data_IF_443246086435
#
_entry.id   IF_443246086435
#
_cell.length_a   1.000
_cell.length_b   1.000
_cell.length_c   1.000
_cell.angle_alpha   90.00
_cell.angle_beta   90.00
_cell.angle_gamma   90.00
#
_symmetry.space_group_name_H-M   'P 1'
#
loop_
_entity.id
_entity.type
_entity.pdbx_description
1 polymer ?
#
# COMPACT_ATOMS: atom_id res chain seq x y z
N UNK A 1 -31.86 -28.72 -27.76
CA UNK A 1 -33.12 -27.68 -26.85
C UNK A 1 -32.80 -26.87 -26.19
N UNK A 2 -33.45 -25.37 -26.81
CA UNK A 2 -32.29 -24.11 -26.36
C UNK A 2 -33.30 -23.72 -25.35
N UNK A 3 -32.97 -23.83 -23.59
CA UNK A 3 -34.25 -23.13 -22.65
C UNK A 3 -34.53 -21.96 -22.40
N UNK A 4 -35.41 -21.78 -22.99
CA UNK A 4 -35.47 -20.00 -23.00
C UNK A 4 -35.86 -19.43 -21.29
N UNK A 5 -34.87 -19.43 -20.96
CA UNK A 5 -34.73 -18.66 -19.27
C UNK A 5 -35.16 -16.98 -19.21
N UNK A 6 -37.22 -16.99 -18.92
CA UNK A 6 -37.45 -15.67 -19.12
C UNK A 6 -37.19 -14.87 -18.07
N UNK A 7 -37.18 -13.84 -18.25
CA UNK A 7 -36.11 -12.89 -17.15
C UNK A 7 -36.77 -12.53 -15.64
N UNK A 8 -37.93 -13.47 -15.31
CA UNK A 8 -38.57 -13.18 -14.09
C UNK A 8 -38.12 -14.56 -13.82
N UNK A 9 -37.79 -15.39 -14.36
CA UNK A 9 -37.03 -16.75 -13.80
C UNK A 9 -35.59 -16.52 -13.55
N UNK A 10 -35.27 -15.67 -14.00
CA UNK A 10 -33.34 -15.25 -14.23
C UNK A 10 -33.35 -13.98 -12.71
N UNK A 11 -33.98 -13.38 -12.98
CA UNK A 11 -34.19 -12.60 -11.26
C UNK A 11 -34.14 -13.17 -10.29
N UNK A 12 -35.14 -14.23 -10.23
CA UNK A 12 -35.58 -14.99 -9.07
C UNK A 12 -34.58 -16.13 -8.54
N UNK A 13 -33.29 -16.41 -10.05
CA UNK A 13 -32.35 -17.40 -9.70
C UNK A 13 -31.45 -16.72 -8.93
N UNK A 14 -30.68 -15.43 -9.48
CA UNK A 14 -29.94 -14.70 -8.95
C UNK A 14 -29.90 -14.02 -8.00
N UNK A 15 -31.60 -13.89 -7.14
CA UNK A 15 -31.55 -12.89 -6.12
C UNK A 15 -31.40 -14.32 -4.89
N UNK A 16 -32.02 -15.46 -5.33
CA UNK A 16 -32.05 -16.40 -4.19
C UNK A 16 -30.48 -17.47 -4.43
N UNK A 17 -29.45 -17.09 -5.21
CA UNK A 17 -28.39 -17.53 -5.44
C UNK A 17 -27.74 -15.93 -4.95
N UNK A 18 -27.77 -14.93 -4.51
CA UNK A 18 -27.21 -13.52 -4.36
C UNK A 18 -27.11 -13.69 -2.21
N UNK A 19 -28.36 -13.84 -2.12
CA UNK A 19 -28.08 -14.57 -0.55
C UNK A 19 -27.63 -15.09 0.41
N UNK A 20 -26.94 -16.33 -0.52
CA UNK A 20 -26.15 -17.35 -0.15
C UNK A 20 -24.14 -17.66 -0.11
N UNK A 21 -24.27 -16.45 -0.85
CA UNK A 21 -22.75 -15.99 -0.98
C UNK A 21 -22.61 -14.40 -0.44
N UNK A 22 -22.66 -14.21 1.09
CA UNK A 22 -22.24 -13.45 1.75
C UNK A 22 -21.06 -14.43 2.02
N UNK A 23 -19.95 -14.25 1.20
CA UNK A 23 -18.31 -14.63 1.27
C UNK A 23 -18.03 -13.72 2.29
N UNK A 24 -17.17 -13.52 3.09
CA UNK A 24 -16.47 -13.05 4.15
C UNK A 24 -15.32 -11.79 3.41
N UNK A 25 -15.72 -11.45 2.36
CA UNK A 25 -14.85 -10.58 1.27
C UNK A 25 -14.52 -9.38 1.88
N UNK A 26 -14.62 -8.70 2.99
CA UNK A 26 -14.82 -7.37 3.44
C UNK A 26 -13.96 -7.56 5.13
N UNK A 27 -12.43 -7.21 4.63
CA UNK A 27 -11.62 -7.70 5.84
C UNK A 27 -11.47 -6.41 6.64
N UNK A 28 -10.85 -5.79 7.83
CA UNK A 28 -11.16 -4.62 9.00
C UNK A 28 -9.51 -4.41 8.50
N UNK A 29 -9.17 -2.89 8.12
CA UNK A 29 -7.79 -2.17 8.67
C UNK A 29 -7.52 -2.38 10.22
N UNK A 30 -6.29 -3.21 10.52
CA UNK A 30 -5.57 -2.47 11.97
C UNK A 30 -6.13 -1.19 12.25
N UNK A 31 -6.36 -0.99 13.53
CA UNK A 31 -6.57 0.37 14.22
C UNK A 31 -7.81 1.38 13.64
N UNK A 32 -7.86 1.59 12.50
CA UNK A 32 -8.94 2.49 11.78
C UNK A 32 -9.92 1.90 11.99
N UNK A 33 -10.08 0.64 12.17
CA UNK A 33 -11.27 -0.08 11.82
C UNK A 33 -11.84 0.09 10.83
N UNK A 34 -11.32 0.75 9.76
CA UNK A 34 -11.85 0.79 8.07
C UNK A 34 -12.70 -0.73 7.45
N UNK A 35 -13.53 -0.79 6.78
CA UNK A 35 -13.90 -1.86 6.26
C UNK A 35 -13.29 -1.73 4.81
N UNK A 36 -12.94 -2.65 4.12
CA UNK A 36 -11.84 -3.03 2.91
C UNK A 36 -12.39 -4.22 2.28
N UNK A 37 -12.51 -4.35 1.07
CA UNK A 37 -12.34 -5.39 0.50
C UNK A 37 -11.20 -5.80 -0.28
N UNK A 38 -11.45 -7.12 0.43
CA UNK A 38 -10.26 -8.41 0.19
C UNK A 38 -10.97 -9.44 -0.06
N UNK A 39 -11.17 -9.90 -1.32
CA UNK A 39 -11.40 -10.85 -2.16
C UNK A 39 -10.13 -11.48 -2.81
N UNK A 40 -8.81 -10.96 -3.20
CA UNK A 40 -7.73 -11.30 -3.66
C UNK A 40 -7.14 -11.92 -2.20
N UNK A 41 -7.01 -13.14 -2.70
CA UNK A 41 -5.91 -13.62 -1.90
C UNK A 41 -4.65 -13.68 -1.37
N UNK A 42 -4.57 -12.91 0.12
CA UNK A 42 -3.46 -12.43 0.01
C UNK A 42 -1.60 -12.72 0.03
N UNK A 43 -1.77 -14.39 0.60
CA UNK A 43 -0.44 -15.17 0.33
C UNK A 43 0.00 -15.41 -1.55
N UNK A 44 -0.87 -14.96 -2.33
CA UNK A 44 -0.50 -14.99 -3.75
C UNK A 44 0.18 -13.83 -4.03
N UNK A 45 -0.66 -12.26 -3.50
CA UNK A 45 -0.04 -11.38 -3.38
C UNK A 45 1.41 -11.15 -3.00
N UNK A 46 1.68 -11.45 -1.79
CA UNK A 46 2.83 -11.60 -1.28
C UNK A 46 3.78 -12.65 -2.01
N UNK A 47 3.34 -13.73 -2.83
CA UNK A 47 4.39 -14.24 -3.27
C UNK A 47 4.55 -13.93 -4.71
N UNK A 48 3.57 -12.76 -5.32
CA UNK A 48 3.80 -11.99 -6.85
C UNK A 48 4.95 -11.05 -6.38
N UNK A 49 4.53 -10.38 -5.36
CA UNK A 49 5.42 -9.47 -5.09
C UNK A 49 6.81 -9.81 -4.85
N UNK A 50 7.31 -10.81 -4.02
CA UNK A 50 8.47 -11.15 -3.82
C UNK A 50 9.09 -11.39 -4.93
N UNK A 51 8.88 -12.21 -6.36
CA UNK A 51 8.96 -12.34 -7.52
C UNK A 51 9.46 -11.27 -8.20
N UNK A 52 8.68 -9.95 -8.00
CA UNK A 52 8.82 -8.66 -8.59
C UNK A 52 9.53 -7.90 -7.93
N UNK A 53 10.07 -8.28 -6.65
CA UNK A 53 11.11 -7.66 -6.10
C UNK A 53 12.66 -8.35 -6.46
N UNK A 54 12.70 -9.59 -6.41
CA UNK A 54 13.88 -10.16 -7.15
C UNK A 54 14.31 -9.82 -8.30
N UNK A 55 13.37 -9.74 -9.43
CA UNK A 55 13.41 -9.09 -10.87
C UNK A 55 13.32 -7.51 -10.90
N UNK A 56 13.35 -6.91 -9.82
CA UNK A 56 13.79 -5.29 -9.54
C UNK A 56 14.67 -5.18 -8.84
N UNK A 57 15.43 -6.26 -7.88
CA UNK A 57 16.90 -6.12 -7.74
C UNK A 57 17.69 -6.65 -8.89
N UNK A 58 17.38 -7.73 -9.56
CA UNK A 58 18.47 -8.05 -11.14
C UNK A 58 18.59 -6.73 -11.95
N UNK A 59 17.92 -5.62 -11.41
CA UNK A 59 17.51 -4.69 -12.94
C UNK A 59 17.97 -3.45 -12.39
N UNK A 60 18.71 -3.21 -11.28
CA UNK A 60 18.70 -2.08 -10.49
C UNK A 60 20.04 -1.58 -9.89
N UNK A 61 20.99 -1.11 -10.07
CA UNK A 61 22.19 -0.78 -9.25
C UNK A 61 21.71 -0.52 -7.58
N UNK A 62 22.18 -1.73 -7.04
CA UNK A 62 22.07 -1.48 -5.50
C UNK A 62 23.21 -1.31 -4.51
N UNK A 63 23.02 -0.49 -3.22
CA UNK A 63 24.36 -0.22 -2.55
C UNK A 63 23.90 -1.54 -1.53
N UNK A 64 25.11 -2.66 -1.46
CA UNK A 64 24.39 -3.68 -0.79
C UNK A 64 25.77 -3.46 0.61
N UNK A 65 26.41 -2.57 1.06
CA UNK A 65 27.13 -2.30 2.53
C UNK A 65 27.22 -0.40 2.26
N UNK A 66 27.56 -0.17 3.48
CA UNK A 66 27.80 1.28 4.31
C UNK A 66 26.73 1.40 4.83
N UNK A 67 26.91 3.07 5.88
CA UNK A 67 26.07 3.58 6.88
C UNK A 67 24.28 4.05 6.50
N UNK A 68 24.27 3.92 5.03
CA UNK A 68 23.11 4.54 4.88
C UNK A 68 22.30 3.39 4.36
N UNK A 69 22.73 2.46 3.82
CA UNK A 69 21.92 1.03 3.88
C UNK A 69 21.86 0.84 5.76
N UNK A 70 22.69 0.44 6.60
CA UNK A 70 22.82 0.08 7.86
C UNK A 70 21.38 1.14 8.33
N UNK A 71 21.37 2.27 8.44
CA UNK A 71 20.36 3.28 8.77
C UNK A 71 19.22 2.86 8.44
N UNK A 72 18.58 2.38 7.01
CA UNK A 72 17.58 1.98 6.36
C UNK A 72 17.29 0.97 7.35
N UNK A 73 18.25 -0.38 7.45
CA UNK A 73 17.93 -1.56 7.95
C UNK A 73 17.34 -1.28 10.17
N UNK A 74 18.20 -0.51 10.63
CA UNK A 74 17.64 -0.07 11.62
C UNK A 74 16.74 0.65 11.85
N UNK A 75 16.26 1.08 11.19
CA UNK A 75 14.84 2.03 11.29
C UNK A 75 13.79 1.05 10.90
N UNK A 76 13.94 0.64 9.76
CA UNK A 76 12.57 -0.58 9.11
C UNK A 76 12.54 -1.73 10.38
N UNK A 77 13.84 -2.13 10.54
CA UNK A 77 13.19 -3.32 11.94
C UNK A 77 12.98 -2.47 13.33
N UNK A 78 13.56 -1.56 13.75
CA UNK A 78 12.67 -0.42 15.07
C UNK A 78 11.48 -0.84 14.52
N UNK A 79 10.48 -0.58 13.31
CA UNK A 79 9.25 0.04 12.90
C UNK A 79 8.54 -1.18 13.00
N UNK A 80 9.01 -2.27 12.14
CA UNK A 80 8.75 -3.75 12.34
C UNK A 80 8.36 -4.22 13.58
N UNK A 81 9.39 -4.08 14.87
CA UNK A 81 9.57 -4.61 16.03
C UNK A 81 8.16 -3.99 16.65
N UNK A 82 8.08 -2.58 16.76
CA UNK A 82 7.25 -1.66 17.27
C UNK A 82 6.01 -2.24 16.81
N UNK A 83 5.30 -2.39 15.00
CA UNK A 83 4.66 -2.83 14.81
C UNK A 83 3.85 -4.19 15.43
N UNK A 84 4.72 -5.68 15.33
CA UNK A 84 4.70 -6.68 15.68
C UNK A 84 4.26 -6.47 17.36
N UNK A 85 5.09 -5.71 18.12
CA UNK A 85 5.01 -5.81 19.48
C UNK A 85 3.61 -5.13 20.07
N UNK A 86 3.35 -4.31 19.31
CA UNK A 86 2.14 -3.40 19.11
C UNK A 86 0.93 -4.14 19.23
N UNK A 87 0.95 -4.85 18.24
CA UNK A 87 -0.29 -5.84 17.51
C UNK A 87 -0.43 -7.48 18.64
N UNK A 88 0.60 -7.65 18.78
CA UNK A 88 0.48 -8.51 19.97
C UNK A 88 0.35 -8.20 21.19
N UNK A 89 0.17 -7.48 21.75
CA UNK A 89 0.10 -6.69 22.72
C UNK A 89 -1.61 -6.26 23.09
N UNK A 90 -2.12 -5.59 21.56
CA UNK A 90 -3.33 -5.23 21.63
C UNK A 90 -4.57 -6.12 21.04
N UNK A 91 -3.74 -6.85 20.43
CA UNK A 91 -4.75 -7.81 19.20
C UNK A 91 -4.79 -9.29 19.65
N UNK A 92 -3.59 -9.44 20.23
CA UNK A 92 -2.84 -10.96 20.05
C UNK A 92 -2.86 -11.54 18.97
N UNK A 93 -3.20 -10.93 17.80
CA UNK A 93 -2.33 -11.32 16.67
C UNK A 93 -1.23 -10.39 15.79
N UNK A 94 -0.20 -10.70 15.22
CA UNK A 94 0.70 -9.33 14.43
C UNK A 94 -0.02 -9.73 12.98
N UNK A 95 -0.32 -9.03 12.33
CA UNK A 95 -0.89 -8.78 11.00
C UNK A 95 0.21 -8.87 9.67
N UNK A 96 1.58 -8.46 10.50
CA UNK A 96 2.78 -8.93 9.55
C UNK A 96 3.84 -10.23 9.90
N UNK A 97 3.47 -11.10 10.77
CA UNK A 97 3.80 -12.16 10.90
C UNK A 97 3.71 -13.23 9.77
N UNK A 98 3.75 -13.11 8.74
CA UNK A 98 3.54 -13.80 7.45
C UNK A 98 4.75 -13.17 6.53
N UNK A 99 5.27 -11.72 7.28
CA UNK A 99 6.22 -11.27 6.08
C UNK A 99 7.47 -11.01 6.00
N UNK A 100 8.34 -11.29 5.05
CA UNK A 100 9.47 -11.73 4.64
C UNK A 100 10.21 -10.65 4.77
N UNK A 101 10.37 -9.80 5.86
CA UNK A 101 11.30 -8.37 5.81
C UNK A 101 12.50 -8.34 5.04
N UNK A 102 12.62 -7.22 4.15
CA UNK A 102 13.78 -7.32 3.17
C UNK A 102 13.75 -5.64 2.76
N UNK A 103 15.56 -4.82 3.25
CA UNK A 103 15.28 -3.46 2.57
C UNK A 103 16.53 -3.72 2.07
N UNK A 104 16.38 -2.71 0.93
CA UNK A 104 17.51 -2.39 -0.29
C UNK A 104 17.35 -0.80 -0.07
N UNK A 105 19.08 -0.78 -0.54
CA UNK A 105 18.56 0.39 -1.16
C UNK A 105 19.30 0.96 -2.85
N UNK A 106 18.62 1.63 -3.67
CA UNK A 106 18.91 1.83 -4.90
C UNK A 106 19.46 3.31 -5.21
N UNK A 107 20.58 2.98 -5.99
CA UNK A 107 21.53 3.51 -6.29
C UNK A 107 21.02 4.45 -7.09
N UNK A 108 20.51 5.82 -7.02
CA UNK A 108 19.37 6.29 -7.94
C UNK A 108 19.33 7.57 -7.25
N UNK A 109 20.14 8.35 -7.79
CA UNK A 109 19.85 9.76 -6.98
C UNK A 109 19.09 10.82 -7.30
N UNK A 110 18.73 10.72 -8.71
CA UNK A 110 17.59 11.36 -9.47
C UNK A 110 15.99 11.00 -9.21
N UNK A 111 16.32 9.90 -8.59
CA UNK A 111 15.16 9.16 -8.33
C UNK A 111 14.63 9.40 -6.25
N UNK A 112 13.61 10.19 -6.73
CA UNK A 112 12.93 11.07 -4.83
C UNK A 112 11.71 9.64 -4.88
N UNK A 113 11.87 8.19 -4.29
CA UNK A 113 11.05 7.61 -3.60
C UNK A 113 11.42 6.65 -3.49
N UNK A 114 10.15 5.80 -2.15
CA UNK A 114 10.44 4.73 -1.79
C UNK A 114 9.31 4.28 -1.59
N UNK A 115 9.48 2.62 -1.45
CA UNK A 115 8.11 1.43 -1.62
C UNK A 115 8.14 0.54 -0.73
N UNK A 116 7.07 -0.12 -0.17
CA UNK A 116 6.81 -0.88 -0.07
C UNK A 116 6.12 -1.75 -0.25
N UNK A 117 6.49 -3.17 -1.24
CA UNK A 117 5.53 -3.97 -1.88
C UNK A 117 4.73 -5.27 -0.75
N UNK A 118 4.03 -6.11 -0.90
CA UNK A 118 2.89 -6.82 -0.03
C UNK A 118 4.03 -7.63 0.06
N UNK A 119 3.95 -8.17 1.95
CA UNK A 119 5.31 -9.35 2.14
C UNK A 119 6.19 -8.25 2.71
N UNK A 120 6.28 -7.22 3.23
CA UNK A 120 7.34 -6.72 3.74
C UNK A 120 8.17 -6.50 3.01
N UNK A 121 9.10 -6.52 1.64
CA UNK A 121 9.90 -5.85 0.55
C UNK A 121 9.71 -4.24 0.33
N UNK A 122 11.04 -3.83 0.93
CA UNK A 122 10.85 -2.26 0.86
C UNK A 122 12.34 -2.03 -0.16
N UNK A 123 12.28 -1.04 -0.64
CA UNK A 123 13.07 -0.11 -1.34
C UNK A 123 13.00 1.42 -1.09
N UNK A 124 14.33 1.89 -0.82
CA UNK A 124 14.49 3.06 -0.68
C UNK A 124 15.88 3.88 -2.00
N UNK A 125 14.89 4.93 -2.44
CA UNK A 125 16.40 5.16 -3.22
C UNK A 125 17.19 6.34 -3.05
N UNK A 126 18.51 6.10 -3.20
CA UNK A 126 19.62 7.52 -2.67
C UNK A 126 19.16 8.91 -2.75
N UNK A 127 18.19 9.41 -3.90
CA UNK A 127 17.70 10.28 -4.03
C UNK A 127 16.21 11.06 -3.07
N UNK A 128 15.67 9.94 -2.55
CA UNK A 128 14.82 10.58 -1.45
C UNK A 128 15.46 11.04 0.04
N UNK A 129 17.32 10.12 0.39
CA UNK A 129 17.68 10.21 1.76
C UNK A 129 17.67 11.89 1.47
N UNK A 130 17.84 12.66 0.28
CA UNK A 130 18.48 14.20 0.45
C UNK A 130 17.30 15.02 0.47
N UNK A 131 16.24 14.51 0.40
CA UNK A 131 15.21 15.14 1.11
C UNK A 131 14.90 14.70 2.46
N UNK A 132 14.82 13.45 3.06
CA UNK A 132 14.39 13.47 4.41
C UNK A 132 15.81 13.81 5.40
N UNK A 133 16.64 13.97 5.27
CA UNK A 133 18.07 14.74 5.73
C UNK A 133 18.36 14.73 6.97
N UNK A 134 16.80 13.70 7.66
CA UNK A 134 17.63 12.94 9.27
C UNK A 134 16.87 11.51 8.98
N UNK A 135 16.94 11.12 10.27
CA UNK A 135 16.16 9.36 10.18
C UNK A 135 14.72 9.91 10.95
N UNK A 136 14.20 10.57 11.79
CA UNK A 136 12.87 10.80 11.85
C UNK A 136 12.14 11.03 11.05
N UNK A 137 12.42 11.88 9.63
CA UNK A 137 12.04 12.10 8.65
C UNK A 137 11.92 10.92 7.73
N UNK A 138 12.93 9.83 7.42
CA UNK A 138 13.39 8.68 6.86
C UNK A 138 12.69 7.69 7.67
N UNK A 139 12.39 7.78 8.54
CA UNK A 139 11.67 7.22 9.62
C UNK A 139 9.64 7.25 8.94
N UNK A 140 9.52 8.50 8.86
CA UNK A 140 7.87 9.08 8.63
C UNK A 140 7.47 8.36 7.08
N UNK A 141 8.80 8.15 5.94
CA UNK A 141 8.40 7.74 4.83
C UNK A 141 8.47 6.55 4.68
N UNK A 142 9.32 5.86 5.74
CA UNK A 142 9.05 3.88 5.87
C UNK A 142 8.08 3.56 6.55
N UNK A 143 7.57 4.44 7.58
CA UNK A 143 6.84 4.21 8.68
C UNK A 143 5.28 4.38 7.27
N UNK A 144 5.24 5.50 6.67
CA UNK A 144 3.96 5.28 5.65
C UNK A 144 3.90 4.14 4.30
N UNK A 145 5.44 4.02 4.14
CA UNK A 145 5.58 2.86 3.12
C UNK A 145 5.07 1.28 3.83
N UNK A 146 5.38 1.52 5.22
CA UNK A 146 4.92 0.17 5.96
C UNK A 146 3.64 0.05 6.07
N UNK A 147 2.74 1.48 6.44
CA UNK A 147 1.17 1.32 6.81
C UNK A 147 0.88 0.79 5.47
N UNK A 148 0.97 0.91 4.03
CA UNK A 148 0.40 0.62 3.40
C UNK A 148 0.59 -0.80 3.09
N UNK A 149 1.38 -1.72 3.68
CA UNK A 149 1.53 -3.15 3.56
C UNK A 149 0.96 -3.39 4.93
N UNK A 150 0.64 -3.23 5.88
CA UNK A 150 -0.08 -3.57 7.17
C UNK A 150 -1.63 -3.24 6.89
N UNK A 151 -2.09 -1.96 6.34
CA UNK A 151 -3.77 -1.90 5.91
C UNK A 151 -3.98 -2.73 5.13
N UNK A 152 -2.86 -3.60 3.88
CA UNK A 152 -3.39 -4.17 2.85
C UNK A 152 -3.81 -3.43 2.08
N UNK A 153 -3.13 -2.30 1.59
CA UNK A 153 -3.96 -1.91 0.47
C UNK A 153 -3.95 -1.90 -0.95
N UNK A 154 -2.68 -2.95 -1.19
CA UNK A 154 -2.37 -3.61 -2.52
C UNK A 154 -3.51 -4.56 -2.78
N UNK A 155 -3.85 -5.39 -1.71
CA UNK A 155 -5.10 -6.65 -1.59
C UNK A 155 -6.29 -5.55 -1.89
N UNK A 156 -6.61 -4.74 -1.12
CA UNK A 156 -8.02 -4.07 -1.45
C UNK A 156 -7.77 -3.54 -3.14
N UNK A 157 -6.85 -3.03 -3.41
CA UNK A 157 -6.62 -2.64 -5.04
C UNK A 157 -7.13 -3.75 -5.80
N UNK A 158 -6.40 -4.94 -5.53
CA UNK A 158 -6.21 -5.58 -6.42
C UNK A 158 -7.58 -6.37 -6.54
N UNK A 159 -8.28 -6.29 -5.50
CA UNK A 159 -10.05 -6.57 -4.87
C UNK A 159 -10.67 -6.18 -5.86
N UNK A 160 -10.65 -4.60 -5.72
CA UNK A 160 -11.16 -4.20 -6.72
C UNK A 160 -10.91 -4.02 -7.98
N UNK A 161 -9.90 -4.48 -8.83
CA UNK A 161 -9.68 -4.25 -9.68
C UNK A 161 -9.94 -5.88 -10.37
N UNK A 162 -10.61 -6.83 -9.55
CA UNK A 162 -10.63 -7.95 -9.71
C UNK A 162 -12.79 -7.95 -10.02
N UNK A 163 -12.78 -7.14 -9.10
CA UNK A 163 -14.62 -6.84 -9.29
C UNK A 163 -14.87 -6.03 -10.28
N UNK A 164 -14.04 -5.06 -10.98
CA UNK A 164 -14.52 -4.27 -11.91
C UNK A 164 -14.41 -5.37 -13.49
N UNK A 165 -13.24 -6.31 -13.58
CA UNK A 165 -13.01 -7.32 -14.45
C UNK A 165 -14.06 -8.22 -14.24
N UNK A 166 -14.50 -8.87 -13.03
CA UNK A 166 -15.50 -10.10 -13.62
C UNK A 166 -16.99 -9.04 -13.84
N UNK A 167 -17.19 -7.66 -13.16
CA UNK A 167 -18.33 -6.82 -13.18
C UNK A 167 -18.21 -6.46 -15.08
N UNK A 168 -17.00 -6.43 -16.00
CA UNK A 168 -17.19 -6.37 -17.26
C UNK A 168 -17.17 -8.00 -18.10
N UNK A 169 -16.77 -8.38 -17.28
CA UNK A 169 -16.74 -9.99 -18.08
C UNK A 169 -18.58 -10.03 -18.22
N UNK A 170 -18.93 -10.05 -17.18
CA UNK A 170 -20.92 -10.51 -16.45
C UNK A 170 -21.67 -9.49 -18.08
N UNK A 171 -20.96 -7.83 -17.90
CA UNK A 171 -21.70 -7.00 -18.79
C UNK A 171 -21.84 -7.55 -20.45
N UNK A 172 -20.49 -8.11 -21.08
CA UNK A 172 -19.75 -8.09 -21.72
C UNK A 172 -20.96 -9.67 -23.01
N UNK A 173 -20.96 -10.49 -21.60
CA UNK A 173 -21.74 -11.64 -22.27
C UNK A 173 -23.32 -10.75 -22.35
N UNK A 174 -23.78 -10.44 -21.38
CA UNK A 174 -25.43 -9.82 -21.71
C UNK A 174 -25.28 -8.85 -23.16
N UNK A 175 -23.89 -7.82 -23.43
CA UNK A 175 -23.87 -7.20 -24.30
C UNK A 175 -23.34 -7.50 -25.40
N UNK A 176 -23.67 -9.12 -25.65
CA UNK A 176 -23.32 -9.62 -26.90
C UNK A 176 -22.27 -9.59 -27.55
N UNK A 177 -21.15 -9.53 -26.13
CA UNK A 177 -19.62 -9.27 -26.44
C UNK A 177 -19.38 -7.83 -27.31
N UNK A 178 -19.85 -6.97 -27.37
CA UNK A 178 -19.36 -5.59 -27.72
C UNK A 178 -18.19 -4.88 -27.13
N UNK A 179 -18.20 -5.27 -25.51
CA UNK A 179 -17.27 -4.81 -24.60
C UNK A 179 -15.71 -5.62 -25.16
N UNK A 180 -15.77 -6.84 -25.34
CA UNK A 180 -14.76 -7.79 -25.74
C UNK A 180 -14.10 -7.51 -26.95
N UNK A 181 -15.22 -6.81 -27.76
CA UNK A 181 -14.19 -6.46 -29.40
C UNK A 181 -14.12 -4.97 -29.06
N UNK A 182 -14.26 -4.07 -28.26
CA UNK A 182 -13.40 -3.07 -28.16
C UNK A 182 -11.82 -3.07 -27.35
N UNK A 183 -12.17 -4.21 -26.26
CA UNK A 183 -11.09 -4.80 -25.14
C UNK A 183 -9.74 -5.01 -26.47
N UNK A 184 -10.28 -6.08 -27.31
CA UNK A 184 -9.29 -6.59 -28.13
C UNK A 184 -8.84 -5.44 -28.94
N UNK A 185 -9.29 -4.19 -29.13
CA UNK A 185 -8.33 -3.07 -29.75
C UNK A 185 -7.83 -2.21 -28.93
N UNK A 186 -8.07 -2.39 -27.94
CA UNK A 186 -7.35 -1.33 -26.88
C UNK A 186 -6.24 -1.89 -26.13
N UNK A 187 -5.98 -3.55 -26.04
CA UNK A 187 -5.12 -4.26 -25.75
C UNK A 187 -5.55 -5.32 -24.52
N UNK A 188 -4.39 -6.45 -24.40
CA UNK A 188 -5.14 -7.16 -23.41
C UNK A 188 -4.67 -7.04 -21.87
N UNK A 189 -5.80 -6.64 -20.87
CA UNK A 189 -5.04 -7.04 -19.54
C UNK A 189 -5.09 -8.81 -19.00
N UNK A 190 -3.91 -9.04 -19.05
CA UNK A 190 -3.80 -10.59 -18.08
C UNK A 190 -4.19 -10.45 -16.73
N UNK A 191 -3.74 -11.43 -16.14
CA UNK A 191 -3.80 -11.43 -14.40
C UNK A 191 -2.62 -10.82 -14.07
N UNK A 192 -1.31 -10.67 -14.83
CA UNK A 192 -0.46 -9.93 -14.39
C UNK A 192 -0.56 -8.59 -14.28
N UNK A 193 -1.58 -8.23 -14.90
CA UNK A 193 -2.03 -6.63 -14.72
C UNK A 193 -2.59 -5.91 -13.46
N UNK A 194 -3.69 -6.71 -12.80
CA UNK A 194 -4.57 -6.82 -11.81
C UNK A 194 -3.58 -7.02 -11.06
N UNK A 195 -2.33 -7.43 -10.71
CA UNK A 195 -1.02 -7.54 -9.72
C UNK A 195 0.07 -6.52 -9.84
N UNK A 196 -0.11 -5.32 -11.55
CA UNK A 196 0.93 -4.67 -10.98
C UNK A 196 -0.02 -3.11 -11.09
N UNK A 197 -1.78 -2.93 -10.97
CA UNK A 197 -2.44 -2.21 -10.97
C UNK A 197 -2.51 -2.53 -9.62
N UNK A 198 -2.18 -3.21 -8.58
CA UNK A 198 -1.95 -2.99 -7.17
C UNK A 198 -1.21 -2.60 -6.26
N UNK A 199 0.31 -2.48 -7.10
CA UNK A 199 1.28 -2.00 -6.70
C UNK A 199 1.95 -0.80 -7.35
N UNK A 200 1.85 -0.49 -8.32
CA UNK A 200 2.34 -0.06 -9.23
C UNK A 200 1.66 1.23 -9.24
N UNK A 201 -0.30 1.29 -8.77
CA UNK A 201 -0.86 2.54 -9.57
C UNK A 201 -1.04 3.48 -8.61
N UNK A 202 -1.08 4.78 -8.22
CA UNK A 202 -1.08 5.98 -6.96
C UNK A 202 -2.02 4.96 -6.16
N UNK A 203 -1.63 5.37 -5.08
CA UNK A 203 -3.30 5.13 -4.03
C UNK A 203 -3.96 6.19 -3.82
N UNK A 204 -5.35 5.48 -3.60
CA UNK A 204 -6.76 6.51 -3.37
C UNK A 204 -6.16 7.35 -2.23
N UNK A 205 -7.26 8.66 -2.27
CA UNK A 205 -7.07 8.97 -1.07
C UNK A 205 -7.13 9.14 0.10
N UNK A 206 -8.16 8.53 0.04
CA UNK A 206 -8.49 7.72 1.87
C UNK A 206 -7.24 6.38 2.11
N UNK A 207 -6.84 6.10 0.87
CA UNK A 207 -5.98 5.01 1.31
C UNK A 207 -4.42 5.75 1.97
N UNK A 208 -3.95 6.94 1.47
CA UNK A 208 -3.52 7.47 1.62
C UNK A 208 -3.37 8.52 2.69
N UNK A 209 -4.40 8.83 3.04
CA UNK A 209 -4.65 9.08 4.72
C UNK A 209 -4.49 8.60 5.67
N UNK A 210 -5.03 7.43 5.49
CA UNK A 210 -4.97 6.25 6.34
C UNK A 210 -3.54 5.46 6.30
N UNK A 211 -2.78 5.61 5.73
CA UNK A 211 -1.46 5.64 5.55
C UNK A 211 -0.28 6.67 6.08
N UNK A 212 -0.94 7.68 6.42
CA UNK A 212 -0.36 8.84 7.07
C UNK A 212 -0.32 8.45 8.16
N UNK A 213 -1.92 8.37 9.17
CA UNK A 213 -2.19 8.24 10.45
C UNK A 213 -1.41 7.16 11.18
N UNK A 214 -1.62 5.85 10.09
CA UNK A 214 -0.96 4.66 10.93
C UNK A 214 0.51 4.92 10.60
N UNK A 215 1.32 5.38 9.53
CA UNK A 215 2.61 5.82 9.23
C UNK A 215 3.46 6.18 10.97
N UNK A 216 2.37 7.32 11.13
CA UNK A 216 2.62 8.69 12.46
C UNK A 216 2.44 7.51 13.52
N UNK A 217 2.07 6.51 13.63
CA UNK A 217 1.72 6.06 14.99
C UNK A 217 2.42 4.81 14.87
N UNK A 218 3.24 3.99 13.92
CA UNK A 218 4.13 3.21 13.61
C UNK A 218 5.35 4.15 14.13
N UNK A 219 5.95 4.62 13.26
CA UNK A 219 7.27 5.65 13.19
C UNK A 219 7.40 6.25 15.32
N UNK A 220 5.81 6.18 15.60
CA UNK A 220 5.95 7.09 17.35
C UNK A 220 6.26 5.82 18.26
N UNK A 221 5.12 4.73 17.81
CA UNK A 221 6.01 3.60 18.86
C UNK A 221 7.25 3.13 18.66
N UNK A 222 8.01 3.24 17.30
CA UNK A 222 9.09 3.54 17.41
C UNK A 222 10.09 4.10 17.65
N UNK A 223 9.59 5.07 18.27
CA UNK A 223 10.62 5.85 19.12
C UNK A 223 11.03 7.13 18.21
N UNK A 224 10.68 7.54 17.25
CA UNK A 224 10.85 8.74 15.97
C UNK A 224 10.54 9.87 16.48
N UNK A 225 10.51 10.56 16.30
CA UNK A 225 9.86 12.22 16.20
C UNK A 225 9.14 12.48 15.03
N UNK A 226 7.99 12.47 15.22
CA UNK A 226 6.62 12.56 14.37
C UNK A 226 6.06 13.47 14.02
N UNK A 227 6.78 14.52 14.57
CA UNK A 227 6.51 16.13 13.87
C UNK A 227 7.59 16.49 12.74
N UNK A 228 8.33 15.53 12.28
CA UNK A 228 9.55 15.40 11.45
C UNK A 228 8.30 15.09 9.61
N UNK A 229 7.14 14.47 9.61
CA UNK A 229 6.49 14.15 9.04
C UNK A 229 6.10 15.02 8.31
N UNK A 230 5.03 16.06 9.01
CA UNK A 230 4.74 17.13 8.25
C UNK A 230 5.89 18.10 7.35
N UNK A 231 6.76 18.43 7.98
CA UNK A 231 7.81 18.99 7.53
C UNK A 231 8.46 18.47 6.33
N UNK A 232 8.54 16.86 6.44
CA UNK A 232 9.32 16.53 5.49
C UNK A 232 8.32 16.91 4.02
N UNK A 233 6.77 16.49 3.99
CA UNK A 233 5.95 17.09 3.15
C UNK A 233 5.91 18.39 2.05
N UNK A 234 6.48 19.11 3.51
CA UNK A 234 6.71 20.62 3.07
C UNK A 234 8.00 20.75 2.38
N UNK A 235 9.12 19.95 2.89
CA UNK A 235 10.40 20.18 1.65
C UNK A 235 10.19 19.31 0.63
N UNK A 236 9.47 18.45 0.30
CA UNK A 236 8.63 17.91 -0.73
C UNK A 236 7.90 18.77 -1.67
N UNK A 237 7.36 19.38 -1.45
CA UNK A 237 6.21 20.15 -2.27
C UNK A 237 7.25 21.77 -2.06
N UNK A 238 7.89 22.41 -1.85
CA UNK A 238 9.04 23.57 -2.00
C UNK A 238 10.30 22.66 -3.18
N UNK A 239 10.77 21.57 -3.12
CA UNK A 239 11.64 20.95 -4.36
C UNK A 239 10.71 21.06 -5.37
N UNK A 240 9.62 21.16 -5.42
CA UNK A 240 9.03 21.53 -6.90
C UNK A 240 8.23 22.03 -7.47
N UNK A 241 8.63 23.71 -6.92
CA UNK A 241 8.57 24.47 -7.65
C UNK A 241 8.81 24.66 -9.44
N UNK A 242 8.00 24.64 -10.12
CA UNK A 242 8.34 24.38 -11.36
C UNK A 242 9.00 23.33 -12.45
N UNK A 243 9.06 22.30 -11.81
CA UNK A 243 9.56 20.65 -12.22
C UNK A 243 8.48 19.32 -12.28
N UNK A 244 8.72 18.87 -12.90
CA UNK A 244 8.02 17.63 -12.13
C UNK A 244 7.99 17.17 -10.86
N UNK A 245 6.59 17.14 -10.41
CA UNK A 245 6.75 16.14 -8.89
C UNK A 245 7.40 15.03 -8.37
N UNK A 246 7.99 14.87 -7.53
CA UNK A 246 9.28 13.84 -7.04
C UNK A 246 7.92 12.40 -7.19
N UNK A 247 9.08 11.49 -7.94
CA UNK A 247 8.14 10.02 -7.99
C UNK A 247 7.57 9.70 -6.71
N UNK A 248 8.24 9.92 -5.84
CA UNK A 248 6.98 9.74 -4.56
C UNK A 248 5.66 10.63 -4.63
N UNK A 249 5.85 11.78 -4.85
CA UNK A 249 4.38 12.45 -4.83
C UNK A 249 3.12 11.79 -5.93
N UNK A 250 3.95 11.45 -7.16
CA UNK A 250 3.27 10.88 -8.12
C UNK A 250 2.16 9.24 -7.71
N UNK A 251 3.24 8.94 -6.83
CA UNK A 251 2.84 7.59 -6.23
C UNK A 251 1.53 7.95 -5.13
N UNK A 252 2.00 8.86 -4.65
CA UNK A 252 1.33 9.23 -3.25
C UNK A 252 1.21 10.41 -3.35
N UNK A 253 -0.39 10.76 -4.16
CA UNK A 253 -0.49 12.24 -4.57
C UNK A 253 -0.39 13.38 -3.32
N UNK A 254 0.38 14.01 -2.94
CA UNK A 254 -0.25 15.67 -1.83
C UNK A 254 -1.21 16.15 -2.45
N UNK A 255 -1.83 16.57 -1.02
CA UNK A 255 -2.44 17.49 -0.95
C UNK A 255 -2.99 18.85 0.17
N UNK A 256 -2.49 19.54 0.17
CA UNK A 256 -2.85 20.81 1.28
C UNK A 256 -3.36 20.26 2.79
N UNK A 257 -4.12 19.24 2.37
CA UNK A 257 -4.87 18.72 3.72
C UNK A 257 -3.88 17.60 4.12
N UNK A 258 -3.11 17.03 3.25
CA UNK A 258 -2.46 15.99 4.39
C UNK A 258 -1.55 16.93 5.25
N UNK A 259 -0.62 17.78 5.00
CA UNK A 259 0.83 18.28 6.06
C UNK A 259 -0.85 18.89 7.21
N UNK A 260 -1.51 19.81 6.68
CA UNK A 260 -2.86 19.77 8.15
C UNK A 260 -3.37 18.65 8.54
N UNK A 261 -3.26 17.65 8.69
CA UNK A 261 -3.69 16.61 8.85
C UNK A 261 -2.72 15.67 9.94
N UNK A 262 -1.49 16.02 8.80
CA UNK A 262 -0.18 14.94 9.96
C UNK A 262 0.29 16.32 11.33
N UNK A 263 0.01 17.44 11.15
CA UNK A 263 -0.10 18.42 12.13
C UNK A 263 -0.90 18.12 13.10
N UNK A 264 -2.30 17.91 12.51
CA UNK A 264 -3.65 17.72 13.81
C UNK A 264 -3.11 16.30 14.56
N UNK A 265 -2.81 15.60 13.53
CA UNK A 265 -2.76 14.00 14.65
C UNK A 265 -1.65 13.90 15.36
N UNK A 266 -0.66 14.57 15.30
CA UNK A 266 1.10 14.44 16.16
C UNK A 266 0.74 14.29 17.76
N UNK A 267 -0.03 15.75 17.96
CA UNK A 267 -0.50 15.46 19.19
C UNK A 267 -0.98 14.31 20.18
N UNK A 268 -2.27 13.82 19.21
CA UNK A 268 -2.98 12.31 19.80
C UNK A 268 -2.10 11.30 19.67
N UNK A 269 -1.21 11.42 18.77
CA UNK A 269 -0.11 10.27 18.49
C UNK A 269 0.60 9.82 19.52
N UNK A 270 1.58 10.98 19.78
CA UNK A 270 2.46 10.85 21.06
C UNK A 270 2.15 10.88 22.54
N UNK A 271 0.26 10.73 22.42
CA UNK A 271 -0.14 10.83 23.87
C UNK A 271 -0.65 9.13 23.73
N UNK A 272 -0.98 8.98 22.27
CA UNK A 272 -2.24 7.18 22.50
C UNK A 272 -1.04 6.52 22.46
N UNK A 273 0.13 7.04 21.45
CA UNK A 273 1.03 5.84 21.16
C UNK A 273 1.99 5.63 21.65
N UNK A 274 3.05 6.07 22.23
CA UNK A 274 4.13 6.15 22.95
C UNK A 274 5.25 5.56 22.51
N UNK A 275 6.65 5.76 22.46
CA UNK A 275 7.80 4.65 21.89
C UNK A 275 7.32 3.31 22.78
N UNK A 276 7.72 2.17 22.31
CA UNK A 276 7.92 0.90 23.31
C UNK A 276 9.20 0.94 23.55
N UNK A 277 9.30 0.64 25.32
CA UNK A 277 9.90 0.28 25.71
C UNK A 277 11.18 -0.84 25.47
N UNK A 278 12.00 -0.65 24.81
CA UNK A 278 13.41 -2.17 24.75
C UNK A 278 13.31 -2.31 23.46
N UNK A 279 13.01 -1.35 22.52
CA UNK A 279 12.89 -1.50 20.83
C UNK A 279 13.77 -0.93 20.23
#
# INVERSE_FOLDING_TARGET
>A
MIYNINRRKFITLFSSSCCGLILPSCATVPITKRRQLSIYPEGAINNSAAKAYENFKSKNKLITTGKQLNTIKEIGGKIESAVSSFFLNEDGKDPTSSFQWDYILVDNDKVKNAWCMPGGKIAVYTGILKVTQNDNALAAVMGHEIAHAVAKHSVERASQALTVNIGTQVADIFLGGAISKTRNTIGKNSGMDIFQLGIFNPFGRKQETEADYLGLIFSSLAGYDIREAAKLWERMSISNKGKEPPQFMSTHPSSKNRIINLNNWVNEVIVKYPPIKGI
#
